data_IF_747057863560
#
_entry.id   IF_747057863560
#
_cell.length_a   1.000
_cell.length_b   1.000
_cell.length_c   1.000
_cell.angle_alpha   90.00
_cell.angle_beta   90.00
_cell.angle_gamma   90.00
#
_symmetry.space_group_name_H-M   'P 1'
#
loop_
_entity.id
_entity.type
_entity.pdbx_description
1 polymer ?
#
# COMPACT_ATOMS: atom_id res chain seq x y z
N UNK A 1 -2.25 17.73 -17.14
CA UNK A 1 -1.36 17.01 -16.56
C UNK A 1 -1.03 15.90 -18.03
N UNK A 2 0.05 15.83 -19.23
CA UNK A 2 0.13 15.71 -20.14
C UNK A 2 -1.01 16.71 -20.94
N UNK A 3 -1.34 16.33 -21.80
CA UNK A 3 -2.28 17.32 -22.65
C UNK A 3 -3.69 16.89 -22.09
N UNK A 4 -3.95 16.84 -21.15
CA UNK A 4 -5.10 16.68 -20.11
C UNK A 4 -5.37 17.96 -19.10
N UNK A 5 -6.42 18.66 -18.94
CA UNK A 5 -7.03 19.72 -18.07
C UNK A 5 -7.02 19.04 -16.77
N UNK A 6 -6.49 19.33 -15.47
CA UNK A 6 -6.57 18.86 -14.43
C UNK A 6 -6.33 20.03 -13.17
N UNK A 7 -7.52 19.16 -12.15
CA UNK A 7 -7.59 20.58 -11.19
C UNK A 7 -6.58 19.56 -9.68
N UNK A 8 -5.86 20.38 -9.40
CA UNK A 8 -4.69 19.73 -8.44
C UNK A 8 -5.35 20.53 -7.26
N UNK A 9 -5.49 19.73 -5.91
CA UNK A 9 -5.98 20.29 -4.95
C UNK A 9 -4.73 19.58 -3.93
N UNK A 10 -4.12 20.55 -3.22
CA UNK A 10 -3.36 19.96 -1.73
C UNK A 10 -3.90 20.50 -0.58
N UNK A 11 -4.19 19.21 -0.05
CA UNK A 11 -5.42 18.89 1.34
C UNK A 11 -4.04 18.71 2.65
N UNK A 12 -4.66 19.63 3.60
CA UNK A 12 -4.25 18.91 5.01
C UNK A 12 -5.68 18.51 5.97
N UNK A 13 -5.09 17.48 6.17
CA UNK A 13 -6.06 16.63 6.93
C UNK A 13 -5.68 16.99 8.21
N UNK A 14 -6.21 17.97 8.93
CA UNK A 14 -5.73 17.78 10.96
C UNK A 14 -6.49 16.97 11.62
N UNK A 15 -5.97 16.22 12.22
CA UNK A 15 -6.39 15.21 13.29
C UNK A 15 -6.97 15.60 14.63
N UNK A 16 -8.07 15.52 15.04
CA UNK A 16 -8.54 15.92 16.53
C UNK A 16 -7.18 15.43 17.76
N UNK A 17 -6.51 16.63 18.10
CA UNK A 17 -5.78 16.16 19.12
C UNK A 17 -6.34 16.80 20.43
N UNK A 18 -7.55 16.98 20.86
CA UNK A 18 -8.12 17.54 21.98
C UNK A 18 -7.63 16.97 23.19
N UNK A 19 -7.31 15.60 23.64
CA UNK A 19 -7.48 14.47 24.02
C UNK A 19 -5.72 14.92 24.62
N UNK A 20 -4.99 15.49 23.52
CA UNK A 20 -3.42 15.58 24.02
C UNK A 20 -3.00 16.53 22.81
N UNK A 21 -3.26 18.07 23.57
CA UNK A 21 -2.71 18.84 22.48
C UNK A 21 -0.95 19.01 22.32
N UNK A 22 -0.55 18.36 23.07
CA UNK A 22 0.91 18.21 23.15
C UNK A 22 1.71 17.66 21.54
N UNK A 23 0.40 16.55 20.63
CA UNK A 23 0.86 16.27 19.67
C UNK A 23 -0.38 16.72 18.36
N UNK A 24 0.38 16.95 17.75
CA UNK A 24 -0.38 17.51 16.45
C UNK A 24 0.10 16.86 15.12
N UNK A 25 -0.75 16.07 14.36
CA UNK A 25 -1.11 15.54 13.31
C UNK A 25 -1.15 16.15 12.14
N UNK A 26 -0.89 16.48 11.05
CA UNK A 26 -1.54 17.10 9.77
C UNK A 26 -1.20 16.46 8.26
N UNK A 27 -2.24 15.39 7.79
CA UNK A 27 -2.47 14.52 7.12
C UNK A 27 -1.92 15.19 5.78
N UNK A 28 -1.01 15.21 5.01
CA UNK A 28 -0.71 15.68 3.84
C UNK A 28 -1.27 15.07 2.15
N UNK A 29 -2.19 15.43 2.13
CA UNK A 29 -2.84 14.81 0.79
C UNK A 29 -2.20 15.72 -0.66
N UNK A 30 -2.35 15.41 -1.72
CA UNK A 30 -2.51 16.04 -3.01
C UNK A 30 -3.37 14.90 -4.36
N UNK A 31 -4.65 15.53 -4.38
CA UNK A 31 -5.66 15.24 -4.96
C UNK A 31 -5.71 15.40 -6.29
N UNK A 32 -5.74 15.22 -6.96
CA UNK A 32 -5.63 15.46 -8.87
C UNK A 32 -6.67 14.75 -9.48
N UNK A 33 -7.40 15.90 -10.29
CA UNK A 33 -8.86 15.49 -10.78
C UNK A 33 -9.25 15.74 -12.12
N UNK A 34 -9.55 15.25 -13.06
CA UNK A 34 -10.34 15.80 -14.18
C UNK A 34 -10.56 16.66 -14.47
N UNK A 35 -10.50 17.96 -15.28
CA UNK A 35 -11.40 19.03 -15.15
C UNK A 35 -12.52 18.94 -15.60
N UNK A 36 -12.59 18.20 -16.50
CA UNK A 36 -13.98 18.29 -17.14
C UNK A 36 -14.44 16.97 -16.85
N UNK A 37 -14.94 16.43 -15.56
CA UNK A 37 -15.70 15.04 -15.38
C UNK A 37 -16.87 15.60 -15.22
N UNK A 38 -18.03 14.32 -16.16
CA UNK A 38 -19.54 14.24 -16.12
C UNK A 38 -20.28 13.69 -15.01
N UNK A 39 -19.19 12.61 -14.13
CA UNK A 39 -19.78 11.76 -13.51
C UNK A 39 -18.62 11.52 -12.34
N UNK A 40 -19.34 10.82 -11.37
CA UNK A 40 -18.23 10.73 -9.70
C UNK A 40 -17.47 9.72 -9.95
N UNK A 41 -16.17 10.41 -10.23
CA UNK A 41 -14.81 9.63 -10.20
C UNK A 41 -13.67 8.65 -9.39
N UNK A 42 -13.74 7.47 -10.15
CA UNK A 42 -13.06 6.71 -9.09
C UNK A 42 -11.60 7.28 -8.83
N UNK A 43 -10.93 6.78 -7.93
CA UNK A 43 -9.85 7.68 -7.33
C UNK A 43 -8.59 6.07 -6.86
N UNK A 44 -7.83 6.89 -7.40
CA UNK A 44 -6.09 5.29 -7.43
C UNK A 44 -5.46 6.54 -6.08
N UNK A 45 -5.38 5.71 -4.99
CA UNK A 45 -4.85 6.46 -4.15
C UNK A 45 -3.40 5.14 -3.78
N UNK A 46 -2.34 6.44 -3.78
CA UNK A 46 -1.27 5.59 -3.98
C UNK A 46 -0.27 6.62 -2.27
N UNK A 47 0.29 5.48 -1.74
CA UNK A 47 1.57 6.23 -0.32
C UNK A 47 2.49 6.43 -1.41
N UNK A 48 2.90 7.73 -0.96
CA UNK A 48 3.94 8.37 -1.77
C UNK A 48 5.01 8.92 -1.06
N UNK A 49 6.16 8.82 -1.73
CA UNK A 49 7.31 8.79 -0.96
C UNK A 49 7.71 10.59 -0.93
N UNK A 50 7.10 11.07 -1.27
CA UNK A 50 7.80 12.79 -1.49
C UNK A 50 8.58 12.89 -2.59
N UNK A 51 8.79 14.46 -2.63
CA UNK A 51 10.12 14.49 -3.90
C UNK A 51 11.18 14.69 -3.13
N UNK A 52 11.83 13.19 -3.37
CA UNK A 52 13.11 13.81 -2.84
C UNK A 52 13.78 14.16 -4.18
N UNK A 53 14.09 15.60 -3.58
CA UNK A 53 15.09 16.73 -4.48
C UNK A 53 16.23 16.96 -3.92
N UNK A 54 17.24 16.87 -5.05
CA UNK A 54 18.59 17.45 -4.75
C UNK A 54 18.80 18.85 -4.11
N UNK A 55 19.13 19.37 -3.00
CA UNK A 55 19.26 20.84 -2.49
C UNK A 55 19.32 21.40 -4.18
N UNK A 56 18.97 22.42 -4.05
CA UNK A 56 18.97 23.55 -5.20
C UNK A 56 18.23 22.81 -6.35
N UNK A 57 17.29 21.75 -5.99
CA UNK A 57 16.24 21.55 -7.77
C UNK A 57 15.07 22.48 -7.19
N UNK A 58 14.81 23.02 -8.24
CA UNK A 58 13.68 24.10 -8.18
C UNK A 58 12.22 23.29 -9.58
N UNK A 59 13.09 22.71 -10.01
CA UNK A 59 12.53 21.66 -11.34
C UNK A 59 10.71 21.43 -10.67
N UNK A 60 9.65 21.81 -11.33
CA UNK A 60 8.37 21.62 -11.53
C UNK A 60 8.17 19.62 -11.21
N UNK A 61 7.46 18.86 -10.35
CA UNK A 61 7.70 17.66 -10.95
C UNK A 61 6.68 17.64 -11.92
N UNK A 62 7.46 16.44 -12.58
CA UNK A 62 6.70 15.95 -13.71
C UNK A 62 5.64 14.81 -13.46
N UNK A 63 4.53 14.35 -13.79
CA UNK A 63 3.49 13.24 -13.30
C UNK A 63 4.23 12.32 -14.22
N UNK A 64 3.98 11.04 -13.24
CA UNK A 64 4.52 9.81 -13.89
C UNK A 64 3.81 9.31 -15.08
N UNK A 65 3.45 8.36 -15.76
CA UNK A 65 3.18 7.67 -16.83
C UNK A 65 1.48 7.29 -16.01
N UNK A 66 1.56 6.94 -15.13
CA UNK A 66 -0.10 6.11 -14.36
C UNK A 66 -0.84 7.54 -13.81
N UNK A 67 -0.13 8.62 -13.58
CA UNK A 67 -0.90 9.40 -12.98
C UNK A 67 -1.83 10.10 -14.21
N UNK A 68 -0.93 10.39 -15.75
CA UNK A 68 -1.37 10.68 -16.46
C UNK A 68 -2.78 9.93 -17.24
N UNK A 69 -2.47 8.37 -17.02
CA UNK A 69 -3.51 7.40 -17.86
C UNK A 69 -4.99 7.27 -16.77
N UNK A 70 -4.49 8.14 -15.38
CA UNK A 70 -5.84 7.67 -14.62
C UNK A 70 -6.53 9.57 -15.20
N UNK A 71 -6.10 10.12 -15.38
CA UNK A 71 -6.16 11.64 -16.21
C UNK A 71 -7.24 11.51 -17.38
N UNK A 72 -6.61 10.52 -17.84
CA UNK A 72 -7.06 10.13 -19.49
C UNK A 72 -8.28 9.54 -19.14
N UNK A 73 -8.46 8.49 -18.28
CA UNK A 73 -9.67 7.45 -18.14
C UNK A 73 -10.37 8.46 -17.30
N UNK A 74 -10.43 9.10 -17.10
CA UNK A 74 -11.38 10.49 -16.63
C UNK A 74 -11.13 10.14 -14.72
N UNK A 75 -10.33 9.40 -14.06
CA UNK A 75 -10.28 8.84 -12.54
C UNK A 75 -9.71 9.73 -11.91
N UNK A 76 -9.57 9.76 -10.77
CA UNK A 76 -8.68 11.06 -10.04
C UNK A 76 -7.56 9.69 -9.44
N UNK A 77 -6.56 10.83 -9.00
CA UNK A 77 -5.58 9.92 -8.10
C UNK A 77 -5.00 10.67 -6.90
N UNK A 78 -4.70 10.39 -5.82
CA UNK A 78 -4.67 11.05 -4.79
C UNK A 78 -3.10 10.65 -4.37
N UNK A 79 -2.18 11.19 -3.73
CA UNK A 79 -0.77 11.25 -3.31
C UNK A 79 -0.94 11.70 -2.10
N UNK A 80 -1.23 10.27 -0.95
CA UNK A 80 -1.47 9.98 0.64
C UNK A 80 0.83 10.01 1.13
N UNK A 81 0.63 10.93 1.88
CA UNK A 81 2.56 10.98 2.31
C UNK A 81 2.53 10.63 3.79
N UNK A 82 2.76 9.15 3.71
CA UNK A 82 2.96 7.99 5.15
C UNK A 82 3.37 8.97 6.01
N UNK A 83 4.86 9.31 5.90
CA UNK A 83 5.32 10.79 6.80
C UNK A 83 4.53 11.81 7.60
N UNK A 84 3.40 12.16 7.31
CA UNK A 84 2.68 13.13 7.92
C UNK A 84 1.88 12.47 8.46
N UNK A 85 1.63 11.41 8.92
CA UNK A 85 0.65 10.48 9.85
C UNK A 85 1.54 9.88 10.77
N UNK A 86 2.37 9.37 10.35
CA UNK A 86 3.58 8.62 11.11
C UNK A 86 4.89 8.80 10.69
N UNK A 87 6.28 8.94 11.51
CA UNK A 87 7.26 9.19 11.07
C UNK A 87 7.99 7.83 10.78
N UNK A 88 8.61 7.73 9.94
CA UNK A 88 9.34 6.11 9.46
C UNK A 88 10.36 5.85 10.46
N UNK A 89 10.58 5.93 11.59
CA UNK A 89 11.28 5.58 12.34
C UNK A 89 11.23 5.25 13.63
N UNK A 90 11.72 4.51 14.33
CA UNK A 90 11.76 4.34 15.83
C UNK A 90 11.64 5.41 17.39
N UNK A 91 12.83 6.35 16.59
CA UNK A 91 12.29 7.64 17.50
C UNK A 91 10.74 8.39 17.46
N UNK A 92 10.16 7.85 16.28
CA UNK A 92 8.80 8.42 16.04
C UNK A 92 7.31 8.13 16.61
N UNK A 93 7.90 6.74 17.05
CA UNK A 93 6.91 6.06 17.93
C UNK A 93 5.88 6.86 18.95
N UNK A 94 6.92 7.56 19.77
CA UNK A 94 6.31 8.46 20.77
C UNK A 94 5.38 9.81 20.13
N UNK A 95 5.71 10.11 18.93
CA UNK A 95 5.34 11.40 18.21
C UNK A 95 3.75 10.49 16.80
N UNK A 96 3.70 11.63 16.10
CA UNK A 96 2.58 11.46 15.18
C UNK A 96 1.32 10.57 15.50
N UNK A 97 0.30 9.76 14.90
CA UNK A 97 -0.81 9.62 15.30
C UNK A 97 -0.94 8.06 16.26
N UNK A 98 0.36 7.21 16.29
CA UNK A 98 0.49 6.87 17.70
C UNK A 98 0.66 7.24 18.46
N UNK A 99 1.99 8.15 18.96
CA UNK A 99 1.89 8.99 19.98
C UNK A 99 0.79 10.20 20.64
N UNK A 100 0.11 10.52 19.28
CA UNK A 100 -1.11 10.85 20.06
C UNK A 100 -2.11 10.50 21.15
N UNK A 101 -2.32 9.09 20.17
CA UNK A 101 -3.43 8.26 20.65
C UNK A 101 -2.58 7.34 22.24
N UNK A 102 -1.35 7.29 22.66
CA UNK A 102 -0.98 6.80 23.58
C UNK A 102 -0.50 8.20 24.54
N UNK A 103 -0.51 9.15 24.15
CA UNK A 103 -0.53 11.10 24.77
C UNK A 103 1.20 10.69 25.10
N UNK A 104 2.34 10.68 24.17
CA UNK A 104 3.72 10.91 24.17
C UNK A 104 4.10 9.44 24.94
N UNK A 105 3.40 8.42 25.34
CA UNK A 105 3.91 7.31 26.59
C UNK A 105 4.75 6.41 25.58
N UNK A 106 5.41 5.19 26.07
CA UNK A 106 6.01 4.32 25.56
C UNK A 106 4.86 3.22 24.67
N UNK A 107 4.74 3.16 23.86
CA UNK A 107 3.62 1.35 23.23
C UNK A 107 3.74 0.50 23.92
N UNK A 108 2.93 -0.17 24.02
CA UNK A 108 2.49 -1.35 25.07
C UNK A 108 2.90 -2.49 23.81
N UNK A 109 3.31 -3.76 23.83
CA UNK A 109 3.40 -4.57 22.77
C UNK A 109 2.66 -4.79 21.66
N UNK A 110 1.25 -4.80 21.99
CA UNK A 110 0.20 -4.85 21.20
C UNK A 110 -0.19 -3.54 20.48
N UNK A 111 0.07 -2.46 20.72
CA UNK A 111 -0.21 -0.73 20.07
C UNK A 111 0.58 -1.31 18.71
N UNK A 112 0.22 -0.41 17.92
CA UNK A 112 0.25 -0.35 16.45
C UNK A 112 1.56 -0.07 16.14
N UNK A 113 2.00 -0.80 15.08
CA UNK A 113 3.28 -0.39 14.47
C UNK A 113 2.92 1.55 13.20
N UNK A 114 3.72 1.41 12.69
CA UNK A 114 3.87 2.38 11.85
C UNK A 114 3.12 1.98 10.45
N UNK A 115 3.03 0.46 9.93
CA UNK A 115 2.27 0.25 8.67
C UNK A 115 0.88 0.27 8.90
N UNK A 116 0.06 0.05 10.34
CA UNK A 116 -1.34 0.02 10.54
C UNK A 116 -1.73 1.77 10.92
N UNK A 117 -0.42 2.47 11.44
CA UNK A 117 -0.96 3.98 11.25
C UNK A 117 -0.81 4.47 9.84
N UNK A 118 -0.05 4.23 9.15
CA UNK A 118 -0.19 4.54 7.33
C UNK A 118 -1.29 4.18 7.30
N UNK A 119 -1.55 2.96 6.85
CA UNK A 119 -3.59 2.62 6.80
C UNK A 119 -4.28 2.86 7.69
N UNK A 120 -4.23 3.58 8.43
CA UNK A 120 -5.52 4.07 9.43
C UNK A 120 -5.45 5.30 8.27
N UNK A 121 -4.52 6.35 8.27
CA UNK A 121 -4.24 7.59 6.97
C UNK A 121 -4.75 7.19 5.46
N UNK A 122 -4.91 6.15 5.69
CA UNK A 122 -5.31 6.00 4.22
C UNK A 122 -6.62 5.57 4.43
N UNK A 123 -7.39 5.18 5.83
CA UNK A 123 -9.07 4.76 5.53
C UNK A 123 -9.52 6.18 6.11
N UNK A 124 -9.06 7.51 6.94
CA UNK A 124 -9.58 8.76 6.89
C UNK A 124 -9.25 9.66 5.80
N UNK A 125 -8.34 8.82 4.66
CA UNK A 125 -8.44 9.70 3.69
C UNK A 125 -9.70 9.22 2.38
N UNK A 126 -9.89 7.98 2.38
CA UNK A 126 -11.58 7.83 2.06
C UNK A 126 -12.46 8.27 2.55
N UNK A 127 -12.79 8.55 4.04
CA UNK A 127 -13.56 9.06 4.77
C UNK A 127 -13.77 10.40 4.45
N UNK A 128 -12.69 11.02 3.84
CA UNK A 128 -12.88 12.65 3.08
C UNK A 128 -13.38 12.31 1.88
N UNK A 129 -13.28 11.32 1.45
CA UNK A 129 -13.72 11.22 -0.12
C UNK A 129 -15.16 10.67 0.00
N UNK A 130 -15.73 9.95 1.54
CA UNK A 130 -17.46 9.89 1.24
C UNK A 130 -18.57 10.90 1.08
N UNK A 131 -17.80 12.09 1.59
CA UNK A 131 -18.42 13.85 1.85
C UNK A 131 -17.89 14.22 0.23
N UNK A 132 -17.50 14.07 -0.81
CA UNK A 132 -17.17 14.64 -2.10
C UNK A 132 -18.46 13.99 -2.95
N UNK A 133 -18.95 14.75 -3.75
CA UNK A 133 -20.00 14.56 -4.61
C UNK A 133 -19.44 14.41 -5.61
N UNK A 134 -18.31 14.41 -6.32
CA UNK A 134 -17.23 14.58 -7.40
C UNK A 134 -16.35 13.02 -6.99
N UNK A 135 -16.35 12.46 -5.99
CA UNK A 135 -15.62 11.27 -6.01
C UNK A 135 -16.74 10.18 -6.38
N UNK A 136 -16.48 8.77 -6.18
CA UNK A 136 -16.76 7.53 -6.02
C UNK A 136 -16.48 6.69 -5.04
N UNK A 137 -16.92 7.17 -3.56
CA UNK A 137 -16.09 6.37 -2.47
C UNK A 137 -16.18 4.88 -2.75
N UNK A 138 -16.85 4.08 -3.79
CA UNK A 138 -17.05 2.93 -3.90
C UNK A 138 -16.11 2.16 -4.75
N UNK A 139 -15.21 3.08 -5.56
CA UNK A 139 -14.19 3.19 -6.33
C UNK A 139 -13.03 3.66 -6.36
N UNK A 140 -12.21 2.87 -4.86
CA UNK A 140 -11.24 3.84 -4.62
C UNK A 140 -10.45 2.26 -4.64
N UNK A 141 -9.01 2.26 -5.06
CA UNK A 141 -7.88 1.46 -4.62
C UNK A 141 -6.79 1.99 -4.42
N UNK A 142 -6.14 1.35 -3.09
CA UNK A 142 -4.72 1.64 -2.56
C UNK A 142 -3.64 1.34 -3.24
N UNK A 143 -2.47 1.36 -3.66
CA UNK A 143 -1.59 1.50 -3.80
C UNK A 143 -0.12 1.66 -3.32
N UNK A 144 1.25 0.76 -3.48
CA UNK A 144 2.15 1.09 -2.40
C UNK A 144 3.05 0.71 -3.15
N UNK A 145 4.54 0.78 -2.94
CA UNK A 145 5.86 0.34 -3.61
C UNK A 145 6.90 0.10 -2.09
N UNK A 146 7.18 -0.74 -1.87
CA UNK A 146 8.15 -1.06 -0.77
C UNK A 146 7.43 -1.02 0.21
N UNK A 147 8.21 -1.18 1.05
CA UNK A 147 7.79 -0.77 2.32
C UNK A 147 5.90 0.20 2.93
N UNK A 148 5.62 1.06 1.50
CA UNK A 148 4.67 1.03 1.07
C UNK A 148 3.37 0.22 0.35
N UNK A 149 3.98 -1.02 -0.47
CA UNK A 149 3.88 -1.87 -0.51
C UNK A 149 3.11 -2.71 1.14
N UNK A 150 3.58 -2.80 1.95
CA UNK A 150 3.47 -3.57 3.21
C UNK A 150 1.84 -2.58 3.69
N UNK A 151 2.23 -1.32 3.54
CA UNK A 151 1.08 -0.78 4.26
C UNK A 151 -0.13 -0.61 3.21
N UNK A 152 -0.08 -0.59 2.07
CA UNK A 152 -0.83 -0.74 1.14
C UNK A 152 -1.53 -2.55 0.96
N UNK A 153 -1.32 -3.42 1.61
CA UNK A 153 -1.88 -4.52 1.98
C UNK A 153 -2.24 -4.55 3.28
N UNK A 154 -1.81 -4.13 4.26
CA UNK A 154 -2.37 -3.82 5.09
C UNK A 154 -3.88 -2.92 5.23
N UNK A 155 -3.81 -1.57 4.44
CA UNK A 155 -4.86 -0.93 4.26
C UNK A 155 -6.31 -1.62 4.11
N UNK A 156 -5.65 -2.70 2.42
CA UNK A 156 -6.41 -3.34 2.43
C UNK A 156 -7.00 -4.41 3.16
N UNK A 157 -6.57 -5.38 3.83
CA UNK A 157 -7.01 -6.23 4.58
C UNK A 157 -7.56 -5.72 5.75
N UNK A 158 -7.75 -4.11 6.66
CA UNK A 158 -8.48 -3.94 7.31
C UNK A 158 -9.24 -3.35 7.29
N UNK A 159 -9.21 -2.40 6.26
CA UNK A 159 -11.02 -1.34 5.44
C UNK A 159 -11.30 -2.22 4.25
N UNK A 160 -12.54 -2.98 4.61
CA UNK A 160 -13.56 -3.62 3.22
C UNK A 160 -13.71 -2.63 2.09
N UNK A 161 -14.00 -1.24 2.74
CA UNK A 161 -14.42 -0.30 1.91
C UNK A 161 -13.14 0.23 0.32
N UNK A 162 -12.32 -0.63 0.56
CA UNK A 162 -11.22 -0.17 -0.73
C UNK A 162 -11.61 -1.30 -1.71
N UNK A 163 -11.78 -0.86 -2.91
CA UNK A 163 -12.31 -1.61 -4.08
C UNK A 163 -11.38 -2.71 -4.46
N UNK A 164 -9.92 -1.98 -4.60
CA UNK A 164 -9.14 -2.95 -5.25
C UNK A 164 -7.75 -2.33 -4.71
N UNK A 165 -6.66 -3.09 -4.36
CA UNK A 165 -4.93 -3.04 -3.83
C UNK A 165 -4.07 -3.08 -4.99
N UNK A 166 -3.01 -2.53 -5.18
CA UNK A 166 -1.42 -2.55 -5.95
C UNK A 166 -0.88 -3.17 -4.70
N UNK A 167 -0.32 -4.24 -4.39
CA UNK A 167 1.05 -4.38 -3.86
C UNK A 167 2.04 -4.81 -4.72
N UNK A 168 3.04 -3.83 -4.67
CA UNK A 168 4.03 -3.84 -5.24
C UNK A 168 5.55 -3.70 -4.39
N UNK A 169 6.69 -4.85 -4.64
CA UNK A 169 7.83 -5.49 -4.21
C UNK A 169 7.69 -4.74 -3.10
N UNK A 170 6.79 -5.67 -2.18
CA UNK A 170 6.45 -5.37 -0.22
C UNK A 170 7.53 -6.40 0.48
N UNK A 171 8.22 -7.79 -0.22
CA UNK A 171 8.63 -8.15 0.49
C UNK A 171 8.06 -8.57 2.23
N UNK A 172 9.12 -9.45 2.65
CA UNK A 172 9.09 -9.22 4.04
C UNK A 172 7.63 -8.50 4.91
N UNK A 173 6.88 -8.89 5.81
CA UNK A 173 5.46 -8.35 6.39
C UNK A 173 5.27 -7.62 5.20
N UNK A 174 4.88 -7.73 4.11
CA UNK A 174 4.23 -7.91 3.24
C UNK A 174 3.25 -8.85 2.35
N UNK A 175 3.78 -8.66 1.32
CA UNK A 175 3.06 -10.05 0.39
C UNK A 175 4.23 -11.59 0.14
N UNK A 176 5.12 -11.23 0.71
CA UNK A 176 6.54 -12.46 1.04
C UNK A 176 6.28 -13.24 2.04
N UNK A 177 6.16 -14.72 1.87
CA UNK A 177 6.09 -15.55 3.03
C UNK A 177 6.87 -15.38 4.40
N UNK A 178 6.57 -15.53 5.39
CA UNK A 178 7.91 -15.10 6.56
C UNK A 178 8.57 -16.51 6.74
N UNK A 179 7.65 -17.74 6.36
CA UNK A 179 8.15 -18.54 6.75
C UNK A 179 9.57 -18.76 5.59
N UNK A 180 10.08 -18.12 4.48
CA UNK A 180 10.90 -18.01 3.17
C UNK A 180 12.03 -17.65 3.87
N UNK A 181 12.71 -17.93 4.52
CA UNK A 181 14.25 -17.44 5.25
C UNK A 181 14.97 -17.49 3.64
N UNK A 182 14.58 -16.35 2.98
CA UNK A 182 15.74 -15.82 1.65
C UNK A 182 15.05 -14.11 1.42
N UNK A 183 16.05 -13.45 1.22
CA UNK A 183 16.17 -12.04 1.00
C UNK A 183 15.82 -11.24 2.21
N UNK A 184 14.88 -10.19 1.99
CA UNK A 184 14.82 -9.67 3.48
C UNK A 184 13.68 -10.74 4.15
N UNK A 185 14.18 -10.45 5.84
CA UNK A 185 13.58 -11.67 6.30
C UNK A 185 12.84 -11.29 8.09
N UNK A 186 12.34 -11.76 8.52
CA UNK A 186 11.91 -11.59 9.91
C UNK A 186 12.92 -10.55 10.66
N UNK A 187 14.11 -11.20 10.87
CA UNK A 187 15.33 -10.51 11.54
C UNK A 187 15.41 -9.40 10.87
N UNK A 188 15.51 -8.48 9.89
CA UNK A 188 15.33 -7.38 9.05
C UNK A 188 14.26 -6.57 9.63
N UNK A 189 13.32 -7.17 9.56
CA UNK A 189 11.26 -6.02 10.43
C UNK A 189 11.73 -5.76 12.00
N UNK A 190 12.80 -7.54 12.60
CA UNK A 190 12.72 -6.99 14.25
C UNK A 190 14.41 -5.93 14.78
N UNK A 191 14.91 -5.75 13.55
CA UNK A 191 15.88 -5.06 13.46
C UNK A 191 15.83 -3.43 13.85
N UNK A 192 17.04 -2.57 14.02
CA UNK A 192 16.89 -1.21 14.62
C UNK A 192 16.09 -0.22 13.92
N UNK A 193 16.57 -0.85 12.47
CA UNK A 193 16.27 0.10 11.03
C UNK A 193 14.73 -0.04 10.90
N UNK A 194 14.08 -1.00 11.49
CA UNK A 194 12.47 -1.40 11.14
C UNK A 194 11.44 -1.79 12.07
N UNK A 195 11.81 -2.06 13.35
CA UNK A 195 11.08 -2.68 13.95
C UNK A 195 10.12 -1.90 14.50
N UNK A 196 9.39 -0.87 14.09
CA UNK A 196 8.42 0.57 14.36
C UNK A 196 7.33 0.14 13.38
N UNK A 197 8.06 -0.42 12.38
CA UNK A 197 6.87 -0.78 11.24
C UNK A 197 5.83 -1.69 11.65
N UNK A 198 6.19 -2.68 12.52
CA UNK A 198 5.41 -4.02 13.49
C UNK A 198 5.19 -3.70 14.15
N UNK A 199 3.74 -4.08 15.26
CA UNK A 199 3.57 -4.04 17.04
C UNK A 199 4.59 -4.81 17.58
N UNK A 200 4.89 -4.21 18.86
CA UNK A 200 6.32 -3.72 19.34
C UNK A 200 6.48 -6.02 19.97
N UNK A 201 5.07 -6.55 20.27
CA UNK A 201 5.30 -8.05 20.73
C UNK A 201 5.85 -8.59 18.94
N UNK A 202 6.43 -8.12 18.01
CA UNK A 202 6.42 -9.22 17.01
C UNK A 202 7.94 -8.85 17.14
N UNK A 203 8.71 -8.67 17.56
CA UNK A 203 10.10 -8.28 18.11
C UNK A 203 10.62 -9.77 18.80
N UNK A 204 9.68 -10.03 19.43
CA UNK A 204 10.04 -11.86 20.19
C UNK A 204 10.80 -12.64 19.12
N UNK A 205 10.03 -12.64 17.48
CA UNK A 205 10.35 -13.30 16.61
C UNK A 205 11.62 -13.49 16.25
N UNK A 206 12.42 -12.15 16.24
CA UNK A 206 13.69 -11.94 15.87
C UNK A 206 14.97 -12.39 17.28
N UNK A 207 14.17 -13.03 18.58
CA UNK A 207 14.25 -13.75 19.29
C UNK A 207 13.87 -13.30 20.80
N UNK A 208 13.58 -14.26 21.36
CA UNK A 208 14.45 -16.04 21.75
C UNK A 208 13.25 -16.98 20.85
N UNK A 209 12.31 -16.57 19.91
CA UNK A 209 11.57 -17.20 18.92
C UNK A 209 11.79 -16.62 17.63
N UNK A 210 11.68 -17.41 16.69
CA UNK A 210 12.25 -17.29 15.14
C UNK A 210 11.06 -17.16 13.91
N UNK A 211 11.03 -17.02 13.14
CA UNK A 211 10.12 -16.98 12.39
C UNK A 211 9.13 -18.19 11.53
N UNK A 212 9.34 -19.18 12.12
CA UNK A 212 8.67 -20.09 12.35
C UNK A 212 7.47 -20.37 13.81
N UNK A 213 7.50 -20.16 14.60
CA UNK A 213 7.03 -19.77 15.45
C UNK A 213 5.77 -18.38 15.55
N UNK A 214 5.73 -17.82 14.30
CA UNK A 214 4.79 -16.80 13.78
C UNK A 214 3.63 -17.82 13.97
N UNK A 215 2.46 -17.50 14.45
CA UNK A 215 0.64 -17.77 14.38
C UNK A 215 0.29 -17.96 12.99
N UNK A 216 0.74 -17.25 12.15
CA UNK A 216 -0.26 -16.36 10.84
C UNK A 216 1.11 -16.03 9.70
N UNK A 217 0.97 -15.95 8.60
CA UNK A 217 2.31 -16.22 7.41
C UNK A 217 1.36 -15.07 6.81
N UNK A 218 2.47 -14.41 5.35
CA UNK A 218 1.35 -13.21 4.54
C UNK A 218 0.44 -13.50 3.95
N UNK A 219 0.35 -15.14 3.38
CA UNK A 219 -0.92 -15.47 2.60
C UNK A 219 -2.23 -15.07 3.43
N UNK A 220 -2.25 -15.42 4.57
CA UNK A 220 -3.39 -15.77 5.35
C UNK A 220 -3.52 -13.40 5.13
N UNK A 221 -2.94 -12.80 5.61
CA UNK A 221 -3.16 -11.42 5.52
C UNK A 221 -3.12 -10.99 3.75
N UNK A 222 -3.03 -11.44 2.94
CA UNK A 222 -3.42 -11.58 1.60
C UNK A 222 -4.86 -12.44 1.41
N UNK A 223 -5.04 -13.64 1.85
CA UNK A 223 -6.46 -13.55 2.13
C UNK A 223 -7.75 -12.72 2.57
N UNK A 224 -7.42 -12.15 3.79
CA UNK A 224 -8.33 -11.69 4.49
C UNK A 224 -8.84 -10.11 3.16
N UNK A 225 -8.05 -10.21 2.39
CA UNK A 225 -8.54 -8.98 0.97
C UNK A 225 -9.25 -9.61 0.50
N UNK A 226 -9.86 -10.85 0.53
CA UNK A 226 -10.60 -11.29 -0.31
C UNK A 226 -12.33 -11.06 0.00
N UNK A 227 -13.16 -11.31 -0.81
CA UNK A 227 -13.25 -11.19 -2.11
C UNK A 227 -13.20 -10.40 -2.93
N UNK A 228 -12.02 -9.28 -2.31
CA UNK A 228 -11.57 -7.64 -3.24
C UNK A 228 -10.70 -7.96 -3.97
N UNK A 229 -10.56 -7.22 -4.98
CA UNK A 229 -8.89 -7.44 -6.41
C UNK A 229 -8.00 -7.35 -5.73
N UNK A 230 -7.05 -7.77 -6.08
CA UNK A 230 -5.22 -7.70 -5.14
C UNK A 230 -4.43 -7.80 -6.19
N UNK A 231 -3.64 -6.66 -6.73
CA UNK A 231 -2.66 -7.30 -8.12
C UNK A 231 -1.49 -6.99 -6.94
N UNK A 232 -0.92 -8.31 -6.75
CA UNK A 232 0.64 -8.33 -6.38
C UNK A 232 1.60 -8.19 -7.14
N UNK A 233 3.04 -7.30 -7.68
CA UNK A 233 3.75 -7.09 -8.67
C UNK A 233 5.05 -6.92 -8.52
N UNK A 234 5.94 -6.93 -8.34
CA UNK A 234 7.52 -7.00 -7.94
C UNK A 234 8.26 -6.57 -9.52
N UNK A 235 9.54 -5.90 -9.59
CA UNK A 235 10.73 -6.73 -10.32
C UNK A 235 11.30 -7.60 -10.54
N UNK A 236 12.56 -7.46 -11.33
CA UNK A 236 13.18 -8.93 -11.44
C UNK A 236 14.84 -8.48 -11.28
N UNK A 237 15.14 -7.34 -12.12
CA UNK A 237 16.56 -6.87 -11.79
C UNK A 237 17.06 -6.32 -10.26
N UNK A 238 17.70 -6.30 -9.68
CA UNK A 238 17.98 -5.73 -8.74
C UNK A 238 16.88 -5.81 -7.70
N UNK A 239 15.55 -6.78 -7.83
CA UNK A 239 14.78 -6.58 -6.83
C UNK A 239 14.70 -7.53 -6.03
N UNK A 240 15.33 -8.97 -6.23
CA UNK A 240 15.76 -10.08 -5.52
C UNK A 240 15.42 -10.42 -3.97
N UNK A 241 16.01 -9.24 -3.16
CA UNK A 241 16.23 -8.87 -2.05
C UNK A 241 14.25 -9.09 -1.52
N UNK A 242 13.38 -8.74 -2.28
CA UNK A 242 12.35 -8.73 -1.67
C UNK A 242 11.71 -10.52 -2.12
N UNK A 243 12.38 -11.02 -2.23
CA UNK A 243 12.31 -12.47 -2.32
C UNK A 243 10.83 -12.68 -3.28
N UNK A 244 11.05 -12.56 -4.89
CA UNK A 244 9.82 -12.10 -5.71
C UNK A 244 8.96 -13.61 -5.44
N UNK A 245 9.92 -14.60 -5.62
CA UNK A 245 9.03 -16.44 -5.46
C UNK A 245 8.69 -16.50 -4.47
N UNK A 246 8.81 -15.76 -2.86
CA UNK A 246 7.89 -16.09 -1.64
C UNK A 246 6.79 -14.92 -1.81
N UNK A 247 6.93 -13.96 -2.65
CA UNK A 247 5.84 -13.48 -2.80
C UNK A 247 5.11 -13.97 -3.62
N UNK A 248 5.10 -14.60 -4.64
CA UNK A 248 4.67 -15.37 -6.00
C UNK A 248 3.47 -16.14 -4.79
N UNK A 249 4.52 -17.26 -4.04
CA UNK A 249 3.98 -18.55 -3.11
C UNK A 249 3.20 -18.10 -2.45
N UNK A 250 3.00 -16.95 -1.61
CA UNK A 250 1.94 -16.50 -0.40
C UNK A 250 0.99 -15.47 -1.61
N UNK A 251 1.04 -15.18 -2.44
CA UNK A 251 -0.38 -15.15 -3.38
C UNK A 251 -0.94 -15.88 -3.82
N UNK A 252 -0.49 -17.23 -4.31
CA UNK A 252 -0.92 -18.40 -4.59
C UNK A 252 -1.38 -19.10 -3.60
N UNK A 253 -1.20 -19.34 -2.43
CA UNK A 253 -1.55 -19.81 -1.05
C UNK A 253 -2.90 -19.17 -0.37
N UNK A 254 -2.98 -17.58 -0.64
CA UNK A 254 -3.94 -17.57 -0.64
C UNK A 254 -5.59 -17.43 -1.28
N UNK A 255 -5.18 -18.26 -2.55
CA UNK A 255 -6.09 -18.91 -3.61
C UNK A 255 -7.21 -19.27 -3.28
N UNK A 256 -7.13 -20.53 -1.76
CA UNK A 256 -8.34 -21.15 -1.75
C UNK A 256 -9.40 -20.04 -0.74
N UNK A 257 -9.12 -19.01 -0.25
CA UNK A 257 -10.12 -18.45 0.37
C UNK A 257 -10.61 -17.37 -1.50
N UNK A 258 -10.02 -17.27 -2.09
CA UNK A 258 -10.58 -16.47 -2.89
C UNK A 258 -11.56 -17.67 -3.91
N UNK A 259 -11.62 -18.49 -4.08
CA UNK A 259 -11.94 -19.79 -4.39
C UNK A 259 -13.51 -20.00 -3.83
N UNK A 260 -12.81 -19.96 -2.41
CA UNK A 260 -13.76 -20.59 -1.36
C UNK A 260 -15.12 -19.16 -1.05
N UNK A 261 -14.83 -17.76 -1.70
CA UNK A 261 -16.06 -17.04 -1.69
C UNK A 261 -16.38 -16.75 -3.21
N UNK A 262 -16.12 -17.66 -4.19
CA UNK A 262 -16.48 -17.57 -5.35
C UNK A 262 -15.43 -16.79 -6.65
N UNK A 263 -14.71 -16.27 -6.16
CA UNK A 263 -13.36 -15.30 -6.89
C UNK A 263 -12.60 -16.49 -7.77
N UNK A 264 -11.99 -15.49 -8.56
CA UNK A 264 -10.66 -16.27 -9.25
C UNK A 264 -9.32 -15.83 -8.84
N UNK A 265 -8.81 -16.75 -8.39
CA UNK A 265 -7.35 -16.89 -8.15
C UNK A 265 -6.19 -16.96 -8.98
N UNK A 266 -4.97 -17.15 -8.96
CA UNK A 266 -3.78 -17.07 -9.94
C UNK A 266 -4.05 -18.49 -10.96
N UNK A 267 -5.17 -19.54 -10.46
CA UNK A 267 -5.15 -20.54 -10.81
C UNK A 267 -3.99 -21.94 -11.27
N UNK A 268 -2.94 -21.51 -10.86
CA UNK A 268 -1.71 -22.19 -11.14
C UNK A 268 -0.69 -21.57 -9.76
N UNK A 269 0.30 -22.92 -9.16
CA UNK A 269 1.32 -22.26 -8.31
C UNK A 269 2.73 -21.91 -9.31
N UNK A 270 2.44 -22.18 -10.23
CA UNK A 270 3.65 -22.35 -10.99
C UNK A 270 3.96 -20.57 -11.26
N UNK A 271 5.17 -20.44 -10.64
CA UNK A 271 5.90 -18.98 -11.17
C UNK A 271 5.65 -18.90 -12.81
N UNK A 272 4.92 -17.65 -13.00
CA UNK A 272 5.59 -17.73 -14.96
C UNK A 272 6.64 -17.04 -14.47
N UNK A 273 6.70 -17.25 -16.14
CA UNK A 273 8.21 -16.34 -16.38
C UNK A 273 7.99 -14.61 -16.32
N UNK A 274 9.41 -14.10 -16.04
CA UNK A 274 9.43 -12.88 -16.22
C UNK A 274 8.54 -11.74 -17.59
N UNK A 275 7.79 -10.81 -17.23
CA UNK A 275 6.82 -10.03 -18.23
C UNK A 275 5.81 -10.75 -18.52
N UNK A 276 5.03 -12.14 -17.94
CA UNK A 276 4.03 -12.83 -18.23
C UNK A 276 3.19 -12.54 -16.68
N UNK A 277 1.94 -12.12 -16.85
CA UNK A 277 1.44 -11.77 -15.87
C UNK A 277 0.34 -12.97 -16.05
N UNK A 278 -0.63 -13.12 -14.72
CA UNK A 278 -1.30 -14.09 -14.25
C UNK A 278 -2.50 -12.97 -13.74
N UNK A 279 -3.32 -12.55 -15.10
CA UNK A 279 -3.85 -11.37 -14.50
C UNK A 279 -5.39 -11.37 -14.91
N UNK A 280 -5.67 -13.05 -15.03
CA UNK A 280 -7.41 -13.05 -15.57
C UNK A 280 -7.70 -13.69 -13.86
N UNK A 281 -7.55 -13.20 -12.93
CA UNK A 281 -8.08 -13.60 -11.60
C UNK A 281 -8.60 -12.11 -10.98
N UNK A 282 -8.87 -12.65 -9.75
CA UNK A 282 -9.15 -11.13 -8.93
C UNK A 282 -7.99 -11.31 -8.17
N UNK A 283 -7.38 -12.36 -7.72
CA UNK A 283 -5.84 -12.28 -7.50
C UNK A 283 -5.01 -12.51 -8.29
N UNK A 284 -4.41 -11.34 -9.20
CA UNK A 284 -3.33 -11.57 -9.75
C UNK A 284 -2.08 -11.20 -9.35
N UNK A 285 -0.94 -11.90 -10.67
CA UNK A 285 0.22 -11.91 -10.24
C UNK A 285 0.87 -11.33 -11.58
N UNK A 286 2.40 -10.11 -11.33
CA UNK A 286 3.05 -9.75 -12.22
C UNK A 286 4.24 -9.73 -11.94
N UNK A 287 5.35 -10.39 -12.36
CA UNK A 287 6.69 -9.92 -12.25
C UNK A 287 7.94 -8.80 -13.94
N UNK A 288 7.84 -8.02 -13.68
CA UNK A 288 8.45 -6.82 -14.66
C UNK A 288 10.23 -7.21 -14.81
N UNK A 289 11.10 -7.05 -15.87
CA UNK A 289 12.43 -7.01 -16.30
C UNK A 289 12.97 -6.19 -15.35
N UNK A 290 12.51 -4.75 -15.24
CA UNK A 290 13.11 -3.51 -14.61
C UNK A 290 13.25 -3.80 -13.07
N UNK A 291 14.12 -3.12 -12.30
CA UNK A 291 14.60 -2.70 -10.99
C UNK A 291 13.39 -2.82 -9.84
N UNK A 292 13.98 -2.30 -8.60
CA UNK A 292 13.20 -2.22 -7.56
C UNK A 292 12.35 -0.72 -8.21
N UNK A 293 11.18 -1.11 -8.53
CA UNK A 293 10.16 0.30 -9.60
C UNK A 293 8.57 -0.26 -9.24
N UNK A 294 7.78 0.20 -9.33
CA UNK A 294 6.26 -0.08 -9.19
C UNK A 294 5.78 -0.15 -10.93
N UNK A 295 6.67 1.24 -11.55
CA UNK A 295 6.20 1.49 -12.58
C UNK A 295 5.77 0.75 -13.99
N UNK A 296 6.22 -0.11 -14.35
CA UNK A 296 6.20 -1.07 -15.82
C UNK A 296 4.80 -1.90 -15.10
N UNK A 297 4.13 -2.44 -14.09
CA UNK A 297 3.19 -2.38 -13.79
C UNK A 297 1.79 -1.69 -13.32
N UNK A 298 2.27 -0.39 -13.38
CA UNK A 298 0.96 0.34 -13.20
C UNK A 298 0.10 0.10 -14.33
N UNK A 299 0.06 0.39 -15.57
CA UNK A 299 -0.78 0.00 -17.11
C UNK A 299 -1.58 -0.88 -16.74
N UNK A 300 -0.84 -2.25 -16.48
CA UNK A 300 -1.35 -3.35 -16.01
C UNK A 300 -2.24 -3.44 -14.66
N UNK A 301 -2.65 -2.53 -13.58
CA UNK A 301 -2.79 -2.37 -12.40
C UNK A 301 -4.10 -1.62 -13.05
N UNK A 302 -3.72 -0.28 -13.69
CA UNK A 302 -5.15 0.67 -13.90
C UNK A 302 -6.21 -0.35 -14.61
N UNK A 303 -5.56 -1.11 -15.57
CA UNK A 303 -6.55 -1.96 -16.40
C UNK A 303 -7.19 -3.06 -16.15
N UNK A 304 -6.55 -3.47 -14.20
CA UNK A 304 -6.99 -4.46 -13.84
C UNK A 304 -8.32 -3.99 -12.56
N UNK A 305 -8.00 -2.44 -12.23
CA UNK A 305 -9.19 -1.79 -11.82
C UNK A 305 -10.34 -1.59 -13.04
N UNK A 306 -10.18 -1.14 -14.20
CA UNK A 306 -11.24 -1.21 -14.88
C UNK A 306 -11.93 -2.24 -15.52
N UNK A 307 -11.72 -3.40 -14.88
CA UNK A 307 -12.70 -4.31 -14.90
C UNK A 307 -13.52 -4.36 -14.27
N UNK A 308 -13.49 -3.50 -12.87
CA UNK A 308 -14.48 -3.50 -11.71
C UNK A 308 -15.33 -1.66 -11.79
N UNK A 309 -14.64 -1.34 -12.33
CA UNK A 309 -15.09 0.05 -12.48
C UNK A 309 -15.45 0.76 -13.24
N UNK A 310 -15.99 0.00 -14.43
CA UNK A 310 -17.10 0.20 -15.42
C UNK A 310 -18.31 -0.51 -14.96
N UNK A 311 -19.21 1.48 -15.16
CA UNK A 311 -20.52 1.18 -14.78
C UNK A 311 -20.76 3.00 -14.34
#
# INVERSE_FOLDING_TARGET
IGEHAALMQKLIGHVDNTSFPEISVDMDLTLVLPANASSRMPVVIEFYWGLWRRPGDTSVPQPSAWQIDCIRRGWAYALLRPNSIQADNGAGLTQGIIGLVIKGQRRKPDDWGALRAWAWGASQTLDYFTGRSDLDETRVSIGGHSRYGKAALVTMAFDERFSAAYISSSGEGGAKLNRRNYGEIVENLTGSGEYHWMAGNFIKYGGPLCWDDLPVDAHELIALCAPRPVFVGCGSNGDQWTDQRGMFMATAAAGPVYRLLGKKDLGTDEMPEINHGLLEGDLVWRQHDEGHTPAPNYPYFLDFCARYWQH
#
